data_IF_802318320957
#
_entry.id   IF_802318320957
#
_cell.length_a   1.000
_cell.length_b   1.000
_cell.length_c   1.000
_cell.angle_alpha   90.00
_cell.angle_beta   90.00
_cell.angle_gamma   90.00
#
_symmetry.space_group_name_H-M   'P 1'
#
loop_
_entity.id
_entity.type
_entity.pdbx_description
1 polymer ?
#
# COMPACT_ATOMS: atom_id res chain seq x y z
N UNK A 1 13.55 5.53 -2.88
CA UNK A 1 12.03 5.44 -2.33
C UNK A 1 11.25 4.34 -2.45
N UNK A 2 10.68 3.48 -1.52
CA UNK A 2 10.95 2.39 -1.20
C UNK A 2 9.22 2.73 -1.68
N UNK A 3 8.05 3.27 -2.07
CA UNK A 3 6.85 3.51 -2.17
C UNK A 3 6.82 4.87 -2.79
N UNK A 4 5.50 4.96 -3.66
CA UNK A 4 4.92 5.52 -4.12
C UNK A 4 3.33 5.45 -4.87
N UNK A 5 2.92 6.31 -4.80
CA UNK A 5 1.27 6.39 -5.49
C UNK A 5 0.93 7.27 -6.35
N UNK A 6 1.49 7.19 -7.62
CA UNK A 6 1.55 8.04 -8.51
C UNK A 6 0.28 8.66 -8.98
N UNK A 7 -0.20 7.43 -9.12
CA UNK A 7 -1.76 7.85 -9.63
C UNK A 7 -2.97 6.50 -9.53
N UNK A 8 -4.45 6.52 -10.20
CA UNK A 8 -5.16 5.72 -10.16
C UNK A 8 -6.00 5.77 -11.31
N UNK A 9 -6.83 4.65 -11.59
CA UNK A 9 -7.29 4.06 -12.51
C UNK A 9 -8.87 3.56 -12.10
N UNK A 10 -9.91 3.79 -12.79
CA UNK A 10 -11.11 3.23 -12.65
C UNK A 10 -11.06 2.26 -13.29
N UNK A 11 -11.78 1.08 -12.69
CA UNK A 11 -11.86 -0.47 -12.76
C UNK A 11 -13.64 -0.90 -12.49
N UNK A 12 -14.06 -2.11 -13.23
CA UNK A 12 -15.51 -2.51 -12.97
C UNK A 12 -16.37 -1.72 -13.97
N UNK A 13 -17.19 -1.87 -13.86
CA UNK A 13 -18.42 -1.50 -15.06
C UNK A 13 -19.59 -0.84 -14.05
N UNK A 14 -19.96 -0.08 -14.66
CA UNK A 14 -21.27 0.49 -14.36
C UNK A 14 -21.81 1.09 -12.45
N UNK A 15 -22.22 0.13 -11.81
CA UNK A 15 -22.64 0.23 -10.30
C UNK A 15 -21.47 -0.52 -9.87
N UNK A 16 -20.51 -1.32 -10.30
CA UNK A 16 -19.04 -1.84 -9.49
C UNK A 16 -18.24 -0.92 -9.99
N UNK A 17 -18.06 0.06 -10.04
CA UNK A 17 -16.78 1.28 -10.60
C UNK A 17 -16.12 1.70 -9.10
N UNK A 18 -15.22 1.34 -9.69
CA UNK A 18 -14.66 1.69 -8.40
C UNK A 18 -12.93 2.62 -8.86
N UNK A 19 -12.42 3.02 -8.02
CA UNK A 19 -10.79 3.73 -8.42
C UNK A 19 -10.06 2.27 -6.88
N UNK A 20 -9.06 2.21 -8.05
CA UNK A 20 -7.81 1.79 -8.18
C UNK A 20 -6.59 2.31 -8.10
N UNK A 21 -5.75 2.24 -6.98
CA UNK A 21 -4.41 3.43 -7.03
C UNK A 21 -3.06 2.38 -7.52
N UNK A 22 -2.48 3.27 -8.14
CA UNK A 22 -1.51 2.58 -8.48
C UNK A 22 0.08 2.76 -7.15
N UNK A 23 0.19 1.70 -6.96
CA UNK A 23 1.37 1.24 -6.03
C UNK A 23 2.67 0.69 -6.61
N UNK A 24 3.86 1.87 -6.56
CA UNK A 24 4.62 1.35 -7.21
C UNK A 24 5.77 1.49 -6.20
N UNK A 25 6.35 0.00 -5.86
CA UNK A 25 7.53 -0.26 -5.18
C UNK A 25 8.52 -0.57 -5.55
N UNK A 26 9.67 0.02 -4.74
CA UNK A 26 10.72 -0.25 -5.56
C UNK A 26 12.28 -0.61 -4.19
N UNK A 27 11.96 -1.97 -4.39
CA UNK A 27 13.01 -2.98 -3.44
C UNK A 27 14.24 -2.45 -4.02
N UNK A 28 15.37 -3.03 -2.98
CA UNK A 28 16.44 -3.32 -3.68
C UNK A 28 16.84 -3.96 -4.49
N UNK A 29 16.12 -4.99 -4.58
CA UNK A 29 16.31 -6.17 -5.72
C UNK A 29 15.24 -6.11 -6.89
N UNK A 30 14.08 -5.57 -6.44
CA UNK A 30 13.27 -5.82 -7.73
C UNK A 30 12.15 -4.50 -7.45
N UNK A 31 11.60 -4.03 -8.37
CA UNK A 31 10.58 -3.11 -8.43
C UNK A 31 9.07 -3.59 -9.53
N UNK A 32 8.27 -3.15 -8.09
CA UNK A 32 6.59 -3.68 -9.52
C UNK A 32 5.69 -2.38 -8.64
N UNK A 33 4.92 -3.11 -9.88
CA UNK A 33 3.26 -1.79 -9.31
C UNK A 33 1.99 -2.80 -9.31
N UNK A 34 1.37 -2.55 -8.50
CA UNK A 34 0.03 -3.16 -7.85
C UNK A 34 -1.22 -1.80 -8.12
N UNK A 35 -2.10 -2.58 -8.55
CA UNK A 35 -3.47 -2.33 -8.30
C UNK A 35 -4.38 -2.49 -7.01
N UNK A 36 -4.21 -1.11 -6.09
CA UNK A 36 -5.22 -1.92 -5.20
C UNK A 36 -6.24 -0.49 -4.69
N UNK A 37 -7.53 -1.02 -4.72
CA UNK A 37 -8.57 -0.17 -4.42
C UNK A 37 -8.33 0.16 -3.20
N UNK A 38 -9.00 1.18 -2.25
CA UNK A 38 -8.73 1.75 -1.32
C UNK A 38 -9.23 0.75 -0.04
N UNK A 39 -10.08 -0.47 0.12
CA UNK A 39 -10.58 -1.60 0.81
C UNK A 39 -9.69 -2.34 1.47
N UNK A 40 -8.66 -2.48 0.48
CA UNK A 40 -7.44 -3.27 0.55
C UNK A 40 -6.07 -2.65 1.30
N UNK A 41 -6.09 -0.92 1.15
CA UNK A 41 -5.31 -0.44 2.35
C UNK A 41 -6.10 -0.04 3.71
N UNK A 42 -7.25 -0.36 3.64
CA UNK A 42 -7.97 0.36 5.00
C UNK A 42 -7.92 -1.74 6.06
N UNK A 43 -7.75 -2.48 4.93
CA UNK A 43 -7.50 -3.76 5.55
C UNK A 43 -5.97 -4.09 6.24
N UNK A 44 -4.89 -3.37 5.39
CA UNK A 44 -3.88 -3.34 6.05
C UNK A 44 -3.20 -2.56 7.18
N UNK A 45 -4.33 -1.28 7.09
CA UNK A 45 -4.36 -0.77 8.56
C UNK A 45 -4.76 -1.10 9.24
N UNK A 46 -5.88 -1.50 9.40
CA UNK A 46 -6.35 -3.02 10.51
C UNK A 46 -5.47 -3.67 11.05
N UNK A 47 -4.91 -4.94 10.33
CA UNK A 47 -4.21 -5.56 10.57
C UNK A 47 -2.74 -5.08 10.92
N UNK A 48 -2.17 -3.90 10.79
CA UNK A 48 -1.37 -3.78 11.03
C UNK A 48 -0.83 -2.45 12.14
N UNK A 49 -2.64 -2.09 12.76
CA UNK A 49 -2.73 -1.73 13.94
C UNK A 49 -2.85 -2.79 15.19
N UNK A 50 -3.38 -3.50 14.84
CA UNK A 50 -3.77 -4.97 15.21
C UNK A 50 -2.66 -5.97 16.34
N UNK A 51 -1.52 -5.68 14.40
CA UNK A 51 -0.36 -6.31 15.29
C UNK A 51 0.78 -5.64 15.57
N UNK A 52 0.84 -4.50 15.42
CA UNK A 52 2.05 -3.71 16.24
C UNK A 52 1.57 -2.46 16.98
N UNK A 53 0.68 -2.23 17.40
CA UNK A 53 0.11 -2.05 18.44
C UNK A 53 0.03 -0.11 18.24
N UNK A 54 0.30 0.44 19.48
CA UNK A 54 -0.08 2.17 19.37
C UNK A 54 0.85 2.86 18.35
N UNK A 55 2.00 2.62 18.11
CA UNK A 55 2.87 3.14 17.34
C UNK A 55 2.68 3.34 15.75
N UNK A 56 1.86 2.23 15.22
CA UNK A 56 0.86 1.80 13.95
C UNK A 56 -0.36 2.80 14.29
N UNK A 57 -0.82 2.59 15.10
CA UNK A 57 -2.25 3.13 15.41
C UNK A 57 -2.31 4.76 15.59
N UNK A 58 -1.22 5.47 16.03
CA UNK A 58 -0.79 6.95 15.65
C UNK A 58 -0.80 7.56 14.22
N UNK A 59 -0.15 6.50 13.31
CA UNK A 59 -0.38 6.75 12.07
C UNK A 59 -1.85 7.22 11.06
N UNK A 60 -1.62 8.59 10.58
CA UNK A 60 -3.31 8.79 10.17
C UNK A 60 -3.25 8.35 9.02
N UNK A 61 -4.28 7.68 8.72
CA UNK A 61 -5.49 7.05 7.70
C UNK A 61 -6.54 7.63 7.22
N UNK A 62 -6.87 7.97 5.96
CA UNK A 62 -7.52 8.75 5.79
C UNK A 62 -9.00 7.91 5.43
N UNK A 63 -9.89 8.65 6.08
CA UNK A 63 -11.63 7.88 6.27
C UNK A 63 -12.05 7.46 4.61
N UNK A 64 -13.26 6.87 5.58
CA UNK A 64 -14.52 6.46 4.79
C UNK A 64 -15.03 7.89 4.35
N UNK A 65 -15.53 7.46 2.49
CA UNK A 65 -16.08 9.16 2.75
C UNK A 65 -17.78 8.65 1.62
N UNK A 66 -18.11 9.41 2.28
CA UNK A 66 -19.82 9.12 2.02
C UNK A 66 -20.12 9.30 0.37
N UNK A 67 -19.11 9.84 -0.31
CA UNK A 67 -19.63 9.66 -2.01
C UNK A 67 -18.02 9.44 -2.05
N UNK A 68 -17.04 8.33 -2.02
CA UNK A 68 -16.29 7.90 -3.01
C UNK A 68 -16.34 7.82 -4.15
N UNK A 69 -16.80 8.00 -5.36
CA UNK A 69 -17.40 7.69 -6.72
C UNK A 69 -16.43 9.11 -7.10
N UNK A 70 -16.32 10.02 -6.36
CA UNK A 70 -15.99 11.52 -7.19
C UNK A 70 -14.53 11.83 -7.14
N UNK A 71 -14.25 12.02 -8.23
CA UNK A 71 -12.58 11.99 -8.53
C UNK A 71 -11.81 12.74 -7.84
N UNK A 72 -12.55 13.76 -7.35
CA UNK A 72 -12.03 14.73 -6.11
C UNK A 72 -11.04 13.73 -4.90
N UNK A 73 -12.19 13.27 -4.74
CA UNK A 73 -12.02 12.35 -3.19
C UNK A 73 -11.00 11.33 -3.86
N UNK A 74 -10.74 10.66 -4.96
CA UNK A 74 -9.92 10.00 -5.11
C UNK A 74 -7.93 10.46 -5.23
N UNK A 75 -8.35 11.56 -6.28
CA UNK A 75 -7.09 12.47 -6.16
C UNK A 75 -6.26 12.89 -4.57
N UNK A 76 -7.50 13.75 -3.58
CA UNK A 76 -6.99 13.25 -2.27
C UNK A 76 -6.69 12.30 -1.23
N UNK A 77 -7.22 11.36 -1.33
CA UNK A 77 -7.04 9.51 -0.80
C UNK A 77 -5.33 9.36 -1.57
N UNK A 78 -5.13 9.97 -3.30
CA UNK A 78 -4.08 8.96 -3.27
C UNK A 78 -2.60 9.71 -2.51
N UNK A 79 -2.69 10.98 -2.32
CA UNK A 79 -2.10 11.78 -1.52
C UNK A 79 -1.50 10.52 0.08
N UNK A 80 -2.84 11.04 0.62
CA UNK A 80 -2.79 10.27 1.87
C UNK A 80 -2.16 8.74 2.25
N UNK A 81 -2.83 7.73 0.80
CA UNK A 81 -2.58 6.54 1.23
C UNK A 81 -0.93 6.32 0.77
N UNK A 82 -0.46 7.60 -0.15
CA UNK A 82 0.97 7.18 -0.45
C UNK A 82 1.92 7.85 1.07
N UNK A 83 1.59 8.95 1.70
CA UNK A 83 1.90 9.40 2.96
C UNK A 83 1.63 8.10 4.08
N UNK A 84 0.65 7.37 4.30
CA UNK A 84 0.28 6.40 5.17
C UNK A 84 1.10 5.48 4.78
N UNK A 85 1.33 4.64 3.82
CA UNK A 85 2.52 3.34 3.22
C UNK A 85 4.08 4.20 3.63
N UNK A 86 4.39 5.40 3.02
CA UNK A 86 5.64 5.62 3.60
C UNK A 86 5.73 5.66 5.25
N UNK A 87 5.31 6.03 5.95
CA UNK A 87 4.91 6.43 7.36
C UNK A 87 4.83 5.21 8.01
N UNK A 88 3.72 3.78 7.28
CA UNK A 88 3.70 2.64 7.80
C UNK A 88 5.16 1.51 7.80
N UNK A 89 6.00 1.45 6.29
CA UNK A 89 7.02 1.05 6.61
C UNK A 89 7.97 1.71 7.14
N UNK A 90 8.62 2.83 7.52
CA UNK A 90 9.28 3.78 8.33
C UNK A 90 9.07 3.42 9.61
N UNK A 91 8.17 3.18 9.94
CA UNK A 91 7.86 3.06 11.53
C UNK A 91 8.04 1.45 11.94
N UNK A 92 7.49 0.73 11.03
CA UNK A 92 7.38 -1.03 10.99
C UNK A 92 9.27 -1.41 11.38
N UNK A 93 9.23 -0.46 10.39
CA UNK A 93 11.56 -1.24 10.59
C UNK A 93 11.92 -0.56 11.74
N UNK A 94 11.61 -0.05 12.25
CA UNK A 94 12.32 0.79 13.19
C UNK A 94 11.54 -0.39 14.61
N UNK A 95 10.65 -1.15 14.79
CA UNK A 95 10.07 -2.09 15.46
C UNK A 95 10.62 -3.41 15.56
N UNK A 96 11.41 -3.67 17.07
CA UNK A 96 11.81 -4.99 17.27
C UNK A 96 11.10 -6.27 16.45
N UNK A 97 9.77 -6.26 17.17
CA UNK A 97 8.79 -7.60 16.69
C UNK A 97 8.30 -7.24 15.44
N UNK A 98 9.01 -6.06 14.29
CA UNK A 98 8.24 -6.70 12.72
C UNK A 98 9.66 -6.65 12.43
N UNK A 99 10.19 -8.24 12.80
CA UNK A 99 11.41 -9.08 11.93
C UNK A 99 11.28 -8.46 10.77
N UNK A 100 10.57 -9.06 9.36
CA UNK A 100 10.46 -8.50 8.46
C UNK A 100 11.17 -7.21 7.81
N UNK A 101 11.19 -6.33 8.39
CA UNK A 101 11.72 -4.79 7.92
C UNK A 101 12.56 -4.26 8.88
N UNK A 102 12.91 -5.19 10.42
CA UNK A 102 13.12 -4.33 11.43
C UNK A 102 14.93 -5.02 11.32
N UNK A 103 15.13 -6.20 10.20
CA UNK A 103 16.67 -6.55 10.08
C UNK A 103 17.60 -5.19 9.33
N UNK A 104 16.58 -4.38 8.56
CA UNK A 104 17.52 -3.33 7.99
C UNK A 104 17.66 -1.87 8.96
N UNK A 105 17.49 -2.11 10.29
CA UNK A 105 17.62 -1.21 10.89
C UNK A 105 17.38 -0.03 10.47
N UNK A 106 15.92 0.07 9.97
CA UNK A 106 15.28 1.43 9.29
C UNK A 106 15.76 1.75 8.26
N UNK A 107 17.17 1.12 7.56
CA UNK A 107 17.45 1.88 6.07
C UNK A 107 16.62 1.21 4.81
N UNK A 108 15.87 1.66 4.85
CA UNK A 108 14.68 1.65 3.67
C UNK A 108 15.14 1.44 2.18
N UNK A 109 16.30 1.52 2.14
CA UNK A 109 17.06 1.32 0.52
C UNK A 109 17.65 0.16 0.72
N UNK A 110 17.86 -0.81 1.82
CA UNK A 110 18.56 -2.23 1.69
C UNK A 110 16.94 -2.83 1.78
N UNK A 111 15.94 -2.52 2.09
CA UNK A 111 14.81 -3.59 2.03
C UNK A 111 14.37 -4.03 0.61
N UNK A 112 14.27 -5.34 0.74
CA UNK A 112 14.19 -6.71 -0.51
C UNK A 112 12.85 -7.05 -0.77
N UNK A 113 12.36 -7.18 -1.89
CA UNK A 113 11.29 -7.47 -2.35
C UNK A 113 10.62 -8.72 -0.85
N UNK A 114 11.29 -9.89 -0.36
CA UNK A 114 10.74 -10.86 0.33
C UNK A 114 10.27 -10.18 0.99
N UNK A 115 10.57 -9.41 1.81
CA UNK A 115 10.79 -8.79 3.17
C UNK A 115 9.53 -8.28 3.28
N UNK A 116 9.13 -7.63 1.74
CA UNK A 116 7.59 -6.78 1.71
C UNK A 116 6.60 -7.86 1.72
N UNK A 117 6.70 -8.58 0.93
CA UNK A 117 6.45 -9.84 0.91
C UNK A 117 5.33 -10.54 1.91
N UNK A 118 6.56 -10.90 2.91
CA UNK A 118 6.56 -11.36 4.49
C UNK A 118 5.65 -10.56 5.29
N UNK A 119 6.45 -9.41 5.18
CA UNK A 119 5.13 -8.11 5.90
C UNK A 119 4.07 -7.72 5.52
N UNK A 120 3.64 -7.82 4.65
CA UNK A 120 2.16 -8.20 4.18
C UNK A 120 1.82 -8.75 2.94
N UNK A 121 0.45 -9.63 2.72
CA UNK A 121 0.24 -9.70 1.05
C UNK A 121 -0.47 -8.22 0.80
N UNK A 122 -0.87 -7.42 1.00
CA UNK A 122 -0.37 -6.23 0.41
C UNK A 122 0.16 -5.87 -0.85
N UNK A 123 1.13 -6.24 -0.41
CA UNK A 123 2.64 -5.89 -1.61
C UNK A 123 2.96 -7.10 -2.52
N UNK A 124 2.18 -8.08 -2.18
CA UNK A 124 1.79 -9.33 -3.59
C UNK A 124 1.47 -8.87 -4.49
N UNK A 125 1.91 -9.51 -5.75
CA UNK A 125 1.03 -8.90 -6.84
C UNK A 125 -0.46 -10.23 -7.10
N UNK A 126 -0.99 -9.37 -7.53
CA UNK A 126 -2.41 -10.08 -7.88
C UNK A 126 -2.69 -11.13 -8.88
N UNK A 127 -3.73 -11.97 -8.98
CA UNK A 127 -3.42 -13.08 -10.16
C UNK A 127 -3.90 -11.83 -11.51
N UNK A 128 -4.10 -10.59 -11.66
CA UNK A 128 -4.65 -9.83 -12.84
C UNK A 128 -3.78 -9.05 -12.83
N UNK A 129 -2.47 -9.01 -11.83
CA UNK A 129 -1.42 -7.87 -11.94
C UNK A 129 0.25 -8.32 -12.80
N UNK A 130 0.06 -9.22 -13.24
CA UNK A 130 1.03 -10.31 -14.02
C UNK A 130 1.39 -9.07 -15.24
N UNK A 131 2.20 -8.57 -15.66
CA UNK A 131 2.34 -7.62 -16.80
C UNK A 131 2.02 -7.31 -17.91
N UNK A 132 1.87 -6.41 -18.56
CA UNK A 132 2.35 -6.17 -19.76
C UNK A 132 1.96 -7.26 -20.88
N UNK A 133 0.14 -7.08 -21.69
CA UNK A 133 -0.47 -8.04 -22.05
C UNK A 133 -1.69 -8.59 -21.55
N UNK A 134 -2.62 -8.19 -20.67
CA UNK A 134 -3.68 -9.03 -20.64
C UNK A 134 -4.59 -8.06 -21.76
N UNK A 135 -4.74 -8.72 -22.59
CA UNK A 135 -6.17 -8.98 -23.16
C UNK A 135 -6.62 -10.25 -23.12
N UNK A 136 -8.54 -9.95 -23.26
CA UNK A 136 -9.26 -10.67 -23.30
C UNK A 136 -9.20 -11.93 -23.96
#
# INVERSE_FOLDING_TARGET
MIVSVPSYVIRGAGASSHYEYEVRVVARDDSWTLLRRYRRFRELYTSMRQKYGSKVAAIRFPPRQVFPKYEVVARQRRKRLEEYLRRLIQVCSELSHCEPLYKYNGNLSNIDKQSLLEFSPFFRRGMFESGKYGTS
#
